data_IF_733030036240
#
_entry.id   IF_733030036240
#
_cell.length_a   1.000
_cell.length_b   1.000
_cell.length_c   1.000
_cell.angle_alpha   90.00
_cell.angle_beta   90.00
_cell.angle_gamma   90.00
#
_symmetry.space_group_name_H-M   'P 1'
#
loop_
_entity.id
_entity.type
_entity.pdbx_description
1 polymer ?
#
# COMPACT_ATOMS: atom_id res chain seq x y z
N UNK A 1 13.91 -19.90 11.97
CA UNK A 1 14.40 -19.95 10.89
C UNK A 1 14.75 -18.87 10.04
N UNK A 2 16.20 -18.69 10.06
CA UNK A 2 16.39 -17.14 9.61
C UNK A 2 16.87 -17.72 7.98
N UNK A 3 16.29 -16.88 6.61
CA UNK A 3 16.30 -17.35 5.50
C UNK A 3 17.26 -15.53 5.02
N UNK A 4 18.29 -15.85 4.23
CA UNK A 4 18.65 -14.69 3.43
C UNK A 4 18.32 -14.82 1.91
N UNK A 5 17.59 -13.42 1.83
CA UNK A 5 17.03 -13.82 0.34
C UNK A 5 18.50 -13.63 -1.05
N UNK A 6 19.84 -13.65 -0.40
CA UNK A 6 20.80 -13.53 -1.36
C UNK A 6 20.95 -12.27 -1.58
N UNK A 7 20.84 -11.06 -1.97
CA UNK A 7 20.92 -9.88 -2.45
C UNK A 7 20.62 -8.49 -1.57
N UNK A 8 21.44 -7.98 -0.89
CA UNK A 8 21.40 -7.10 0.21
C UNK A 8 20.90 -6.73 1.52
N UNK A 9 20.95 -8.08 2.19
CA UNK A 9 21.09 -8.48 3.83
C UNK A 9 19.37 -8.69 4.58
N UNK A 10 18.92 -8.67 3.50
CA UNK A 10 17.17 -8.94 3.74
C UNK A 10 17.13 -10.11 4.51
N UNK A 11 16.58 -9.73 5.55
CA UNK A 11 16.09 -11.14 6.66
C UNK A 11 14.90 -11.43 7.23
N UNK A 12 14.51 -12.61 6.99
CA UNK A 12 13.21 -12.62 7.42
C UNK A 12 13.07 -13.83 8.53
N UNK A 13 12.41 -13.30 9.68
CA UNK A 13 12.55 -13.41 10.90
C UNK A 13 11.01 -14.22 11.38
N UNK A 14 11.02 -15.48 11.38
CA UNK A 14 9.50 -15.61 11.36
C UNK A 14 9.49 -16.80 12.77
N UNK A 15 8.55 -16.17 13.88
CA UNK A 15 8.24 -16.41 14.66
C UNK A 15 7.07 -17.29 14.73
N UNK A 16 6.75 -18.38 15.54
CA UNK A 16 5.34 -19.20 15.11
C UNK A 16 4.66 -18.25 15.84
N UNK A 17 3.05 -18.03 15.89
CA UNK A 17 2.17 -17.32 16.64
C UNK A 17 2.31 -17.33 17.66
N UNK A 18 2.45 -18.72 18.32
CA UNK A 18 1.93 -18.99 19.78
C UNK A 18 3.46 -18.79 20.51
N UNK A 19 4.78 -17.93 19.91
CA UNK A 19 5.51 -18.11 21.15
C UNK A 19 6.04 -16.38 21.39
N UNK A 20 5.27 -15.34 20.89
CA UNK A 20 5.17 -13.76 20.84
C UNK A 20 4.20 -13.48 21.90
N UNK A 21 3.14 -13.93 22.51
CA UNK A 21 2.11 -13.70 23.56
C UNK A 21 2.67 -13.23 24.83
N UNK A 22 2.68 -11.80 25.33
CA UNK A 22 3.74 -11.71 26.04
C UNK A 22 5.17 -11.68 26.58
N UNK A 23 5.80 -11.97 25.56
CA UNK A 23 6.85 -11.88 25.95
C UNK A 23 8.01 -10.62 25.18
N UNK A 24 8.76 -9.40 25.95
CA UNK A 24 9.73 -8.44 25.85
C UNK A 24 10.42 -9.44 25.27
N UNK A 25 11.19 -9.37 24.36
CA UNK A 25 12.71 -10.04 23.69
C UNK A 25 13.45 -9.08 23.07
N UNK A 26 14.91 -9.00 23.49
CA UNK A 26 15.67 -8.47 22.19
C UNK A 26 16.21 -9.88 20.85
N UNK A 27 15.80 -9.10 20.06
CA UNK A 27 16.27 -9.83 19.00
C UNK A 27 17.60 -9.24 18.32
N UNK A 28 19.00 -9.95 18.44
CA UNK A 28 20.06 -9.57 18.29
C UNK A 28 20.16 -10.68 16.45
N UNK A 29 20.49 -9.58 15.97
CA UNK A 29 20.72 -9.61 14.45
C UNK A 29 22.73 -9.47 14.02
N UNK A 30 22.63 -10.18 13.57
CA UNK A 30 24.84 -10.31 12.89
C UNK A 30 24.42 -9.85 11.47
N UNK A 31 24.80 -9.45 11.14
CA UNK A 31 25.03 -8.42 9.51
C UNK A 31 26.59 -8.90 9.35
N UNK A 32 26.84 -9.84 8.68
CA UNK A 32 28.45 -10.09 7.87
C UNK A 32 28.43 -9.47 7.03
N UNK A 33 27.63 -8.55 6.66
CA UNK A 33 27.64 -7.93 4.99
C UNK A 33 29.21 -6.62 5.58
N UNK A 34 29.98 -6.56 5.06
CA UNK A 34 30.91 -5.04 4.86
C UNK A 34 30.54 -3.77 4.64
N UNK A 35 29.09 -3.57 4.52
CA UNK A 35 28.26 -1.93 4.09
C UNK A 35 26.80 -2.71 4.76
N UNK A 36 26.88 -3.18 6.12
CA UNK A 36 25.41 -2.65 6.45
C UNK A 36 24.50 -1.43 6.53
N UNK A 37 23.98 -0.77 5.40
CA UNK A 37 23.33 0.40 5.28
C UNK A 37 22.20 0.62 6.08
N UNK A 38 21.11 -0.22 6.02
CA UNK A 38 19.74 -0.52 6.49
C UNK A 38 19.25 -1.15 6.48
N UNK A 39 18.68 -1.84 7.76
CA UNK A 39 17.85 -2.95 7.99
C UNK A 39 16.33 -2.48 8.21
N UNK A 40 15.26 -2.75 6.88
CA UNK A 40 13.72 -2.21 7.15
C UNK A 40 13.39 -3.87 7.83
N UNK A 41 12.99 -3.80 9.02
CA UNK A 41 12.58 -4.73 9.94
C UNK A 41 11.16 -4.95 9.64
N UNK A 42 10.11 -5.96 9.23
CA UNK A 42 8.86 -5.71 9.03
C UNK A 42 8.35 -7.28 10.10
N UNK A 43 7.67 -6.59 11.18
CA UNK A 43 6.83 -7.91 11.95
C UNK A 43 5.73 -8.38 10.47
N UNK A 44 5.63 -9.70 10.41
CA UNK A 44 4.29 -9.89 9.85
C UNK A 44 3.52 -10.73 10.80
N UNK A 45 2.51 -9.92 11.20
CA UNK A 45 1.94 -10.51 12.38
C UNK A 45 0.82 -11.55 11.80
N UNK A 46 0.44 -13.01 11.96
CA UNK A 46 -0.77 -13.62 11.37
C UNK A 46 -1.83 -13.94 12.64
N UNK A 47 -3.00 -13.16 12.09
CA UNK A 47 -4.14 -12.84 12.88
C UNK A 47 -5.36 -14.00 12.41
N UNK A 48 -6.05 -14.69 13.27
CA UNK A 48 -7.19 -15.73 12.51
C UNK A 48 -8.27 -14.13 12.27
N UNK A 49 -8.64 -14.30 11.25
CA UNK A 49 -10.57 -13.51 11.00
C UNK A 49 -11.50 -13.95 11.89
N UNK A 50 -12.58 -13.66 11.76
CA UNK A 50 -14.05 -14.09 12.10
C UNK A 50 -13.80 -15.65 11.69
N UNK A 51 -13.24 -16.04 10.52
CA UNK A 51 -13.31 -17.24 10.28
C UNK A 51 -12.35 -17.87 9.99
N UNK A 52 -11.92 -18.09 10.61
CA UNK A 52 -10.56 -18.82 11.24
C UNK A 52 -9.29 -18.84 9.95
N UNK A 53 -9.62 -17.89 9.16
CA UNK A 53 -8.00 -17.95 8.25
C UNK A 53 -7.32 -16.95 8.77
N UNK A 54 -6.10 -17.34 8.28
CA UNK A 54 -4.78 -16.12 8.68
C UNK A 54 -4.89 -15.52 7.56
N UNK A 55 -4.65 -14.32 8.16
CA UNK A 55 -4.44 -13.34 7.49
C UNK A 55 -3.03 -12.82 7.68
N UNK A 56 -2.49 -12.09 7.10
CA UNK A 56 -0.94 -11.17 7.13
C UNK A 56 -1.44 -9.68 7.27
N UNK A 57 -0.83 -9.37 8.44
CA UNK A 57 -1.05 -7.69 8.53
C UNK A 57 0.69 -7.52 8.91
N UNK A 58 1.30 -6.29 8.20
CA UNK A 58 2.68 -5.87 8.61
C UNK A 58 1.85 -4.93 9.82
N UNK A 59 2.82 -5.43 11.03
CA UNK A 59 2.43 -4.83 12.10
C UNK A 59 2.67 -3.33 12.33
N UNK A 60 2.61 -2.55 12.57
CA UNK A 60 3.22 -1.56 12.27
C UNK A 60 3.82 -1.46 13.60
N UNK A 61 5.05 -1.58 14.05
CA UNK A 61 5.73 -1.47 14.87
C UNK A 61 6.05 0.00 15.51
N UNK A 62 5.27 1.02 16.33
CA UNK A 62 5.56 1.79 17.25
C UNK A 62 5.82 1.24 18.48
N UNK A 63 6.63 0.54 18.29
CA UNK A 63 7.49 0.01 19.60
C UNK A 63 8.92 -0.03 18.60
N UNK A 64 10.30 0.98 18.84
CA UNK A 64 11.32 1.00 18.67
C UNK A 64 11.99 0.01 19.08
N UNK A 65 12.24 -0.80 17.36
CA UNK A 65 13.41 -1.48 17.40
C UNK A 65 14.69 -1.08 16.71
N UNK A 66 15.44 -0.48 18.29
CA UNK A 66 16.79 -0.23 18.05
C UNK A 66 17.28 -1.50 17.64
N UNK A 67 18.09 -1.24 16.11
CA UNK A 67 19.16 -2.28 15.93
C UNK A 67 20.23 -0.98 16.22
N UNK A 68 21.16 -1.90 17.03
CA UNK A 68 22.34 -1.70 17.36
C UNK A 68 22.96 -2.06 16.33
N UNK A 69 23.75 -1.01 14.99
CA UNK A 69 24.19 -1.40 14.24
C UNK A 69 25.94 -0.98 14.57
N UNK A 70 26.11 -1.88 14.77
CA UNK A 70 27.76 -1.88 15.29
C UNK A 70 28.45 -1.32 13.77
N UNK A 71 28.83 0.38 14.68
CA UNK A 71 29.87 0.94 13.43
C UNK A 71 29.96 0.49 12.25
N UNK A 72 29.85 0.98 11.02
CA UNK A 72 29.82 0.82 10.22
C UNK A 72 29.90 2.86 9.75
N UNK A 73 31.41 3.32 9.22
CA UNK A 73 31.56 4.49 9.28
C UNK A 73 30.49 5.20 8.93
N UNK A 74 30.53 6.40 9.77
CA UNK A 74 29.48 7.22 10.21
C UNK A 74 29.57 7.98 8.75
N UNK A 75 27.97 8.08 7.60
CA UNK A 75 27.74 9.29 6.94
C UNK A 75 26.77 10.03 7.98
N UNK A 76 27.30 10.84 8.23
CA UNK A 76 26.27 12.00 9.14
C UNK A 76 25.99 12.46 7.78
N UNK A 77 23.98 11.93 8.16
CA UNK A 77 23.11 13.12 7.40
C UNK A 77 23.41 14.09 8.01
N UNK A 78 23.67 15.73 7.64
CA UNK A 78 23.95 17.04 8.07
C UNK A 78 25.22 17.29 8.23
N UNK A 79 26.49 16.90 7.06
CA UNK A 79 27.48 17.35 7.01
C UNK A 79 27.13 18.37 6.17
N UNK A 80 27.72 19.63 6.66
CA UNK A 80 28.54 20.72 6.05
C UNK A 80 29.30 20.16 4.37
N UNK A 81 28.77 19.52 3.66
CA UNK A 81 29.62 19.60 2.03
C UNK A 81 30.74 20.50 2.78
N UNK A 82 32.17 20.26 2.62
CA UNK A 82 33.02 20.77 2.57
C UNK A 82 33.17 21.29 1.04
N UNK A 83 33.18 22.75 0.50
CA UNK A 83 32.69 22.96 -0.72
C UNK A 83 33.89 22.42 -1.62
N UNK A 84 35.13 21.36 -1.37
CA UNK A 84 36.18 20.75 -1.78
C UNK A 84 36.20 19.66 -1.79
N UNK A 85 34.87 18.90 -2.11
CA UNK A 85 34.86 17.52 -1.53
C UNK A 85 33.74 17.16 -3.26
N UNK A 86 34.80 16.06 -4.06
CA UNK A 86 34.02 15.54 -4.98
C UNK A 86 32.64 14.38 -4.67
N UNK A 87 31.85 14.96 -4.92
CA UNK A 87 30.84 14.53 -4.14
C UNK A 87 29.50 14.13 -4.98
N UNK A 88 28.48 13.23 -4.81
CA UNK A 88 27.39 13.49 -5.61
C UNK A 88 26.27 13.16 -4.47
N UNK A 89 24.65 14.26 -4.45
CA UNK A 89 23.96 14.51 -3.22
C UNK A 89 23.01 14.04 -4.54
N UNK A 90 21.68 13.03 -3.62
CA UNK A 90 20.38 13.00 -3.63
C UNK A 90 19.67 13.52 -3.01
N UNK A 91 18.43 14.19 -3.91
CA UNK A 91 17.48 14.99 -2.97
C UNK A 91 16.37 14.22 -3.18
N UNK A 92 16.01 13.31 -2.36
CA UNK A 92 14.48 12.59 -2.13
C UNK A 92 13.29 13.56 -1.73
N UNK A 93 12.03 13.90 -3.09
CA UNK A 93 11.51 14.84 -2.51
C UNK A 93 9.43 14.32 -2.51
N UNK A 94 8.87 14.31 -1.81
CA UNK A 94 7.07 13.58 -2.25
C UNK A 94 6.93 15.39 -3.08
N UNK A 95 6.38 14.58 -3.90
CA UNK A 95 5.49 15.13 -5.98
C UNK A 95 4.13 15.86 -5.08
N UNK A 96 4.24 17.53 -5.27
CA UNK A 96 3.34 18.20 -5.11
C UNK A 96 3.65 19.02 -3.68
N UNK A 97 4.13 18.19 -2.63
CA UNK A 97 4.50 18.87 -1.63
C UNK A 97 6.05 19.95 -1.03
N UNK A 98 6.82 18.73 -1.88
CA UNK A 98 8.14 19.07 -2.02
C UNK A 98 8.58 18.70 -0.11
N UNK A 99 7.73 17.38 0.39
CA UNK A 99 8.56 17.49 1.84
C UNK A 99 9.65 15.73 1.49
N UNK A 100 10.70 16.10 2.07
CA UNK A 100 11.74 15.38 2.71
C UNK A 100 11.31 14.00 2.62
N UNK A 101 11.76 13.01 1.78
CA UNK A 101 11.78 11.36 1.88
C UNK A 101 12.78 11.04 2.51
N UNK A 102 12.16 9.88 3.57
CA UNK A 102 13.17 9.24 4.00
C UNK A 102 13.47 7.76 3.33
N UNK A 103 13.92 7.26 3.30
CA UNK A 103 14.01 5.53 3.15
C UNK A 103 14.06 5.02 1.53
N UNK A 104 14.13 5.95 0.70
CA UNK A 104 14.53 5.98 -1.12
C UNK A 104 15.86 5.02 -0.92
N UNK A 105 15.65 4.10 -1.96
CA UNK A 105 17.26 3.40 -1.98
C UNK A 105 17.20 3.57 -3.64
N UNK A 106 19.09 3.84 -3.79
CA UNK A 106 19.50 4.28 -4.65
C UNK A 106 20.86 3.41 -5.31
N UNK A 107 21.24 3.15 -6.63
CA UNK A 107 22.06 2.30 -6.82
C UNK A 107 22.69 3.11 -7.66
N UNK A 108 23.98 3.10 -7.41
CA UNK A 108 24.87 4.30 -8.19
C UNK A 108 26.14 3.89 -8.93
N UNK A 109 26.31 4.17 -10.19
CA UNK A 109 27.57 3.33 -10.98
C UNK A 109 28.21 4.59 -11.57
N UNK A 110 29.90 4.66 -11.72
CA UNK A 110 30.34 4.96 -12.39
C UNK A 110 30.45 5.36 -13.48
N UNK A 111 31.39 6.27 -14.38
CA UNK A 111 30.99 6.22 -15.50
C UNK A 111 31.90 5.76 -16.36
N UNK A 112 32.57 4.15 -15.78
CA UNK A 112 32.57 2.92 -16.77
C UNK A 112 31.78 2.15 -16.38
N UNK A 113 30.41 2.29 -15.61
CA UNK A 113 29.19 1.78 -15.49
C UNK A 113 29.35 0.58 -14.67
N UNK A 114 30.43 0.46 -13.80
CA UNK A 114 30.85 -0.09 -12.62
C UNK A 114 29.71 0.50 -11.29
N UNK A 115 28.90 -0.26 -10.83
CA UNK A 115 28.14 -0.07 -9.27
C UNK A 115 29.08 0.19 -8.28
N UNK A 116 29.25 1.63 -7.90
CA UNK A 116 29.82 2.30 -6.53
C UNK A 116 29.07 1.89 -5.38
N UNK A 117 27.93 1.58 -5.32
CA UNK A 117 27.34 1.43 -4.07
C UNK A 117 25.40 0.91 -4.44
N UNK A 118 25.20 1.20 -3.18
CA UNK A 118 23.46 1.18 -2.83
C UNK A 118 23.37 2.10 -1.46
N UNK A 119 22.33 3.11 -1.84
CA UNK A 119 22.40 4.52 -0.75
C UNK A 119 21.36 4.85 -0.65
N UNK A 120 21.08 5.37 0.51
CA UNK A 120 19.20 5.72 1.26
C UNK A 120 19.20 6.52 1.69
N UNK A 121 18.00 7.35 1.50
CA UNK A 121 17.96 8.44 1.92
C UNK A 121 17.85 8.51 3.31
N UNK A 122 18.40 9.89 4.16
CA UNK A 122 18.03 10.30 5.25
C UNK A 122 16.76 10.86 6.05
N UNK A 123 16.75 10.88 7.05
CA UNK A 123 15.13 11.85 7.73
C UNK A 123 14.70 13.04 7.05
N UNK A 124 16.04 13.77 6.24
CA UNK A 124 15.88 14.79 5.69
C UNK A 124 15.65 15.18 4.12
N UNK A 125 15.55 13.42 3.86
CA UNK A 125 15.26 13.12 2.33
C UNK A 125 16.45 13.01 1.53
N UNK A 126 18.03 13.15 2.13
CA UNK A 126 19.12 13.27 1.34
C UNK A 126 19.69 12.39 1.75
N UNK A 127 21.09 11.84 0.69
CA UNK A 127 22.34 11.29 0.91
C UNK A 127 23.13 11.88 0.25
N UNK A 128 24.56 12.07 0.61
CA UNK A 128 25.84 12.34 -0.05
C UNK A 128 26.52 11.24 0.18
N UNK A 129 27.23 11.27 -1.29
CA UNK A 129 28.14 10.27 -1.56
C UNK A 129 29.35 10.56 -1.64
N UNK A 130 30.07 10.43 -0.88
CA UNK A 130 31.52 11.07 -1.79
C UNK A 130 32.16 9.95 -2.56
N UNK A 131 32.90 10.76 -3.75
CA UNK A 131 33.31 10.50 -5.26
C UNK A 131 34.87 10.62 -5.08
N UNK A 132 35.35 9.55 -5.70
CA UNK A 132 36.99 9.27 -6.24
C UNK A 132 37.26 9.74 -7.65
N UNK A 133 36.47 9.84 -8.74
CA UNK A 133 36.37 10.05 -9.80
C UNK A 133 35.44 10.99 -10.73
N UNK A 134 35.69 11.60 -11.78
CA UNK A 134 35.13 12.87 -12.51
C UNK A 134 34.82 12.33 -13.05
N UNK A 135 33.00 12.39 -14.11
CA UNK A 135 32.43 12.02 -14.91
C UNK A 135 31.46 11.63 -15.17
N UNK A 136 30.65 11.03 -16.08
CA UNK A 136 29.15 10.80 -16.05
C UNK A 136 28.90 9.66 -15.18
N UNK A 137 28.13 10.08 -13.76
CA UNK A 137 27.47 8.79 -13.24
C UNK A 137 25.72 8.54 -13.52
N UNK A 138 25.70 7.47 -13.07
CA UNK A 138 24.07 6.58 -13.32
C UNK A 138 23.79 6.52 -12.04
N UNK A 139 22.29 7.14 -11.71
CA UNK A 139 21.71 6.78 -10.13
C UNK A 139 20.28 6.38 -10.64
N UNK A 140 20.19 5.04 -10.26
CA UNK A 140 18.39 4.16 -10.45
C UNK A 140 18.14 4.09 -9.08
N UNK A 141 16.76 4.47 -9.15
CA UNK A 141 16.65 4.47 -7.80
C UNK A 141 15.31 2.94 -8.13
N UNK A 142 16.25 2.55 -6.88
CA UNK A 142 15.27 0.70 -6.82
C UNK A 142 14.19 0.45 -6.04
N UNK A 143 13.98 1.40 -4.56
CA UNK A 143 12.99 1.30 -3.39
C UNK A 143 12.71 2.98 -3.64
N UNK A 144 11.51 2.75 -3.57
CA UNK A 144 10.55 3.85 -3.24
C UNK A 144 10.70 3.99 -1.63
N UNK A 145 10.45 5.67 -1.35
CA UNK A 145 9.86 5.50 0.17
C UNK A 145 8.80 5.07 0.60
N UNK A 146 8.85 4.83 2.13
CA UNK A 146 7.03 4.04 2.56
C UNK A 146 5.99 4.78 1.78
N UNK A 147 5.08 3.94 1.30
CA UNK A 147 3.83 5.09 0.84
C UNK A 147 3.53 5.60 0.01
N UNK A 148 4.76 5.47 -0.95
CA UNK A 148 4.88 5.72 -2.33
C UNK A 148 5.37 5.61 -3.53
N UNK A 149 4.83 6.01 -4.74
CA UNK A 149 4.91 4.78 -6.12
C UNK A 149 6.16 4.80 -6.32
N UNK A 150 7.42 3.92 -6.87
CA UNK A 150 7.82 4.13 -8.18
C UNK A 150 8.10 4.97 -9.18
N UNK A 151 8.58 5.70 -9.36
CA UNK A 151 8.11 6.59 -10.60
C UNK A 151 8.46 5.37 -11.91
N UNK A 152 7.69 6.18 -12.96
CA UNK A 152 8.29 5.24 -14.39
C UNK A 152 9.74 5.84 -14.94
N UNK A 153 10.10 6.75 -14.66
CA UNK A 153 11.42 7.23 -14.63
C UNK A 153 11.90 7.08 -13.43
N UNK A 154 12.48 5.96 -13.35
CA UNK A 154 13.70 5.70 -12.14
C UNK A 154 15.38 5.74 -11.99
N UNK A 155 15.65 6.21 -13.20
CA UNK A 155 17.16 6.50 -13.59
C UNK A 155 17.47 8.28 -14.20
N UNK A 156 18.65 8.71 -13.76
CA UNK A 156 18.78 9.91 -13.72
C UNK A 156 20.13 10.52 -13.96
N UNK A 157 21.24 10.81 -14.57
CA UNK A 157 22.58 10.88 -14.58
C UNK A 157 22.57 12.17 -14.08
N UNK A 158 24.17 12.25 -13.61
CA UNK A 158 24.85 13.86 -13.14
C UNK A 158 26.01 13.52 -13.88
N UNK A 159 26.54 14.76 -14.06
CA UNK A 159 27.96 15.35 -14.60
C UNK A 159 29.13 15.45 -13.06
N UNK A 160 30.00 14.59 -12.70
CA UNK A 160 30.65 15.03 -11.51
C UNK A 160 31.67 15.37 -11.95
N UNK A 161 32.23 16.85 -10.90
CA UNK A 161 33.47 17.36 -11.56
C UNK A 161 34.41 17.25 -10.33
N UNK A 162 35.55 17.40 -9.81
CA UNK A 162 36.71 17.45 -8.74
C UNK A 162 36.41 18.65 -7.97
N UNK A 163 36.61 18.14 -6.72
CA UNK A 163 35.88 19.51 -5.60
C UNK A 163 34.85 20.30 -5.80
N UNK A 164 33.84 19.42 -6.41
CA UNK A 164 32.43 19.92 -6.32
C UNK A 164 31.33 18.55 -5.96
N UNK A 165 30.42 19.28 -5.57
CA UNK A 165 29.06 18.39 -5.07
C UNK A 165 28.16 18.32 -6.39
N UNK A 166 27.91 17.39 -7.06
CA UNK A 166 26.85 17.20 -8.41
C UNK A 166 25.53 16.63 -7.43
N UNK A 167 24.24 17.53 -7.62
CA UNK A 167 22.72 17.14 -6.96
C UNK A 167 21.78 16.61 -8.02
N UNK A 168 21.01 15.52 -7.79
CA UNK A 168 20.09 15.12 -8.87
C UNK A 168 19.12 15.04 -7.53
N UNK A 169 17.80 15.07 -8.11
CA UNK A 169 16.42 15.50 -7.30
C UNK A 169 15.61 14.29 -7.76
N UNK A 170 14.71 13.42 -6.89
CA UNK A 170 13.98 12.70 -7.61
C UNK A 170 12.64 13.43 -6.69
N UNK A 171 11.59 12.54 -7.56
CA UNK A 171 10.53 13.13 -6.64
C UNK A 171 9.34 11.76 -6.77
N UNK A 172 8.70 11.23 -5.66
CA UNK A 172 7.93 10.34 -5.68
C UNK A 172 6.50 11.18 -5.42
N UNK A 173 5.54 9.99 -6.09
CA UNK A 173 3.76 10.32 -5.68
C UNK A 173 3.15 9.29 -4.26
N UNK A 174 2.67 10.04 -2.93
CA UNK A 174 2.25 9.30 -2.40
C UNK A 174 0.98 8.41 -3.23
N UNK A 175 0.45 6.88 -2.69
CA UNK A 175 -0.76 5.96 -2.85
C UNK A 175 -2.04 7.02 -3.01
N UNK A 176 -2.75 6.79 -3.21
CA UNK A 176 -4.31 7.39 -2.79
C UNK A 176 -5.11 6.43 -2.44
N UNK A 177 -5.67 6.49 -1.94
CA UNK A 177 -6.82 5.73 -1.38
C UNK A 177 -8.38 5.34 -2.10
N UNK A 178 -9.50 5.01 -2.32
CA UNK A 178 -10.63 4.35 -2.77
C UNK A 178 -11.89 4.10 -1.69
N UNK A 179 -12.90 4.91 -0.74
CA UNK A 179 -13.50 4.35 -0.14
C UNK A 179 -14.99 4.19 -1.42
N UNK A 180 -15.53 2.91 -1.36
CA UNK A 180 -16.48 2.68 -1.31
C UNK A 180 -17.81 2.50 -0.85
N UNK A 181 -18.64 3.68 -0.72
CA UNK A 181 -20.00 3.55 0.41
C UNK A 181 -21.56 2.63 -0.46
N UNK A 182 -21.83 1.70 0.33
CA UNK A 182 -22.99 0.72 -0.30
C UNK A 182 -23.73 0.67 0.77
N UNK A 183 -25.21 1.29 0.15
CA UNK A 183 -26.56 1.89 0.55
C UNK A 183 -27.32 1.45 0.18
N UNK A 184 -28.96 1.11 1.20
CA UNK A 184 -29.66 1.44 0.37
C UNK A 184 -30.31 2.05 -0.21
N UNK A 185 -31.34 1.93 -0.79
CA UNK A 185 -32.69 3.19 -1.04
C UNK A 185 -33.31 4.08 0.14
N UNK A 186 -33.15 3.58 1.31
CA UNK A 186 -33.45 4.18 2.41
C UNK A 186 -32.60 4.48 3.46
N UNK A 187 -31.19 4.35 2.88
CA UNK A 187 -30.04 4.94 3.50
C UNK A 187 -29.37 3.88 4.69
N UNK A 188 -29.77 2.55 4.38
CA UNK A 188 -28.96 1.58 5.50
C UNK A 188 -27.71 1.15 4.68
N UNK A 189 -26.86 0.93 6.05
CA UNK A 189 -25.55 0.39 4.99
C UNK A 189 -26.12 -1.07 4.83
N UNK A 190 -25.26 -1.21 3.85
CA UNK A 190 -25.03 -2.87 2.80
C UNK A 190 -23.92 -3.44 3.43
N UNK A 191 -24.04 -4.55 3.66
CA UNK A 191 -22.40 -5.34 4.11
C UNK A 191 -22.96 -6.81 2.98
N UNK A 192 -21.67 -7.14 2.51
CA UNK A 192 -21.14 -8.59 1.76
C UNK A 192 -21.50 -8.11 0.27
N UNK A 193 -22.09 -7.02 0.18
CA UNK A 193 -21.80 -6.92 -1.59
C UNK A 193 -20.36 -6.53 -2.29
N UNK A 194 -20.06 -7.65 -3.39
CA UNK A 194 -18.42 -7.80 -3.75
C UNK A 194 -18.35 -6.26 -5.06
N UNK A 195 -17.46 -5.63 -4.45
CA UNK A 195 -17.15 -4.45 -5.40
C UNK A 195 -15.81 -5.06 -6.32
N UNK A 196 -15.87 -4.18 -7.22
CA UNK A 196 -14.34 -4.28 -7.96
C UNK A 196 -14.09 -3.32 -8.51
N UNK A 197 -12.62 -2.85 -8.16
CA UNK A 197 -12.08 -1.65 -9.24
C UNK A 197 -11.01 -2.21 -9.88
N UNK A 198 -11.01 -0.98 -11.08
CA UNK A 198 -10.33 -1.31 -12.15
C UNK A 198 -9.39 -0.08 -12.70
N UNK A 199 -7.94 0.03 -12.46
CA UNK A 199 -7.76 1.37 -13.10
C UNK A 199 -7.44 1.54 -14.54
N UNK A 200 -7.68 2.35 -14.83
CA UNK A 200 -8.02 3.06 -16.12
C UNK A 200 -6.76 2.46 -17.59
N UNK A 201 -5.94 2.88 -17.41
CA UNK A 201 -4.58 2.84 -17.78
C UNK A 201 -4.08 1.95 -17.78
N UNK A 202 -3.58 1.01 -16.61
CA UNK A 202 -2.49 -0.41 -15.94
C UNK A 202 -3.67 -1.31 -15.89
N UNK A 203 -4.82 -1.07 -15.91
CA UNK A 203 -5.81 -2.46 -15.88
C UNK A 203 -5.83 -3.34 -14.58
N UNK A 204 -5.02 -2.37 -13.60
CA UNK A 204 -4.89 -2.83 -12.30
C UNK A 204 -6.47 -3.46 -11.30
N UNK A 205 -6.40 -4.41 -11.08
CA UNK A 205 -8.31 -4.85 -10.52
C UNK A 205 -7.74 -5.67 -9.34
N UNK A 206 -8.98 -4.89 -8.33
CA UNK A 206 -8.53 -5.58 -6.90
C UNK A 206 -10.46 -5.53 -6.42
N UNK A 207 -10.69 -6.51 -6.22
CA UNK A 207 -11.93 -7.30 -5.60
C UNK A 207 -12.13 -6.96 -4.46
N UNK A 208 -13.15 -6.47 -3.35
CA UNK A 208 -13.57 -6.91 -1.72
C UNK A 208 -14.94 -6.57 -1.31
N UNK A 209 -15.35 -7.31 -0.46
CA UNK A 209 -16.92 -7.29 -0.18
C UNK A 209 -16.63 -5.96 1.05
N UNK A 210 -17.84 -5.09 0.83
CA UNK A 210 -18.39 -4.20 1.83
C UNK A 210 -18.63 -4.77 3.52
N UNK A 211 -18.52 -3.87 4.12
CA UNK A 211 -18.52 -4.55 5.41
C UNK A 211 -19.06 -2.93 6.07
N UNK A 212 -20.45 -2.95 7.32
CA UNK A 212 -21.25 -1.92 7.37
C UNK A 212 -21.52 -1.03 6.23
N UNK A 213 -21.75 -1.29 5.15
CA UNK A 213 -22.11 -0.76 4.03
C UNK A 213 -20.53 0.41 3.36
N UNK A 214 -19.32 -0.34 3.87
CA UNK A 214 -18.14 0.39 3.43
C UNK A 214 -16.85 -0.61 3.12
N UNK A 215 -16.43 -0.67 1.93
CA UNK A 215 -14.87 -1.19 1.67
C UNK A 215 -13.80 0.20 1.44
N UNK A 216 -12.69 0.12 1.96
CA UNK A 216 -11.49 0.88 1.57
C UNK A 216 -10.41 0.14 1.18
N UNK A 217 -10.09 0.52 -0.28
CA UNK A 217 -9.31 0.04 -1.14
C UNK A 217 -7.98 1.04 -1.04
N UNK A 218 -6.92 0.74 -0.15
CA UNK A 218 -5.44 1.45 -0.06
C UNK A 218 -4.62 1.43 -1.29
N UNK A 219 -3.61 1.95 -0.87
CA UNK A 219 -2.21 2.05 -1.92
C UNK A 219 -2.78 1.89 -3.52
N UNK A 220 -3.66 2.76 -3.39
CA UNK A 220 -3.96 2.64 -5.04
C UNK A 220 -2.94 3.69 -6.20
N UNK A 221 -2.83 3.08 -7.23
CA UNK A 221 -1.80 4.33 -8.48
C UNK A 221 -2.95 5.78 -8.37
N UNK A 222 -2.67 6.74 -7.96
CA UNK A 222 -3.15 8.03 -9.05
C UNK A 222 -3.83 7.77 -10.33
N UNK A 223 -4.98 8.29 -10.54
CA UNK A 223 -5.49 8.03 -11.80
C UNK A 223 -6.80 7.52 -11.95
N UNK A 224 -7.57 7.16 -12.97
CA UNK A 224 -8.80 7.02 -13.05
C UNK A 224 -9.05 5.46 -12.48
N UNK A 225 -10.12 5.31 -11.78
CA UNK A 225 -10.80 4.10 -11.34
C UNK A 225 -11.88 3.63 -11.53
N UNK A 226 -12.08 2.34 -12.12
CA UNK A 226 -13.67 2.07 -12.62
C UNK A 226 -14.17 1.03 -11.29
N UNK A 227 -15.51 1.74 -11.40
CA UNK A 227 -16.01 0.81 -10.12
C UNK A 227 -16.99 0.61 -10.27
N UNK A 228 -17.45 -0.95 -10.08
CA UNK A 228 -18.41 -1.71 -10.00
C UNK A 228 -18.82 -2.68 -8.73
N UNK A 229 -20.30 -2.68 -9.33
CA UNK A 229 -20.84 -3.86 -8.02
C UNK A 229 -20.44 -5.29 -8.81
N UNK A 230 -20.12 -6.48 -8.76
CA UNK A 230 -20.09 -7.31 -9.16
C UNK A 230 -21.34 -8.56 -8.47
N UNK A 231 -21.15 -8.64 -7.42
CA UNK A 231 -22.73 -9.33 -6.77
C UNK A 231 -22.66 -8.52 -5.54
N UNK A 232 -24.30 -8.52 -5.65
CA UNK A 232 -25.16 -7.86 -4.23
C UNK A 232 -25.06 -9.19 -3.52
N UNK A 233 -26.44 -8.53 -2.66
CA UNK A 233 -27.34 -9.46 -1.81
C UNK A 233 -28.09 -9.75 -2.14
N UNK A 234 -28.59 -11.39 -0.73
CA UNK A 234 -29.85 -11.48 -0.94
C UNK A 234 -31.11 -10.61 -0.51
N UNK A 235 -32.13 -10.30 -0.72
CA UNK A 235 -33.28 -9.78 -0.74
C UNK A 235 -32.85 -8.05 -1.77
N UNK A 236 -32.12 -7.70 -2.17
CA UNK A 236 -31.73 -6.49 -2.71
C UNK A 236 -31.40 -6.81 -4.41
N UNK A 237 -32.10 -5.80 -4.84
CA UNK A 237 -31.23 -5.46 -6.87
C UNK A 237 -29.99 -4.90 -6.71
N UNK A 238 -29.13 -5.42 -7.30
CA UNK A 238 -27.98 -5.22 -7.80
C UNK A 238 -27.78 -4.19 -8.21
N UNK A 239 -26.79 -2.67 -8.35
CA UNK A 239 -26.55 -2.28 -9.35
C UNK A 239 -25.50 -2.44 -10.25
N UNK A 240 -25.37 -4.03 -10.58
CA UNK A 240 -24.10 -4.25 -11.29
C UNK A 240 -23.55 -3.73 -12.73
N UNK A 241 -25.06 -2.78 -13.52
CA UNK A 241 -25.22 -2.23 -14.76
C UNK A 241 -24.40 -0.97 -14.08
N UNK A 242 -24.30 -0.37 -13.57
CA UNK A 242 -23.49 1.37 -13.20
C UNK A 242 -22.10 1.09 -13.19
N UNK A 243 -21.29 1.43 -13.83
CA UNK A 243 -19.63 2.16 -13.63
C UNK A 243 -19.62 3.35 -13.14
N UNK A 244 -18.93 3.22 -12.24
CA UNK A 244 -18.45 4.95 -11.76
C UNK A 244 -17.36 4.91 -12.16
N UNK A 245 -17.05 6.50 -12.64
CA UNK A 245 -15.19 6.22 -13.15
C UNK A 245 -14.78 7.82 -11.79
N UNK A 246 -13.88 7.32 -10.74
CA UNK A 246 -13.54 7.64 -9.52
C UNK A 246 -12.05 8.16 -10.08
N UNK A 247 -11.49 9.74 -10.07
CA UNK A 247 -9.83 10.24 -9.84
C UNK A 247 -10.10 9.65 -8.45
N UNK A 248 -8.92 8.72 -8.24
CA UNK A 248 -7.85 8.61 -7.28
C UNK A 248 -7.31 9.68 -7.18
N UNK A 249 -6.87 10.81 -5.88
CA UNK A 249 -5.67 11.58 -5.98
C UNK A 249 -4.39 10.78 -5.46
N UNK A 250 -3.25 11.58 -5.45
CA UNK A 250 -2.63 11.04 -4.05
C UNK A 250 -2.40 11.37 -3.15
N UNK A 251 -1.99 10.80 -2.14
CA UNK A 251 -2.40 11.10 -0.66
C UNK A 251 -3.95 11.33 0.22
N UNK A 252 -4.39 11.44 -0.89
CA UNK A 252 -6.22 11.54 -0.64
C UNK A 252 -7.06 10.32 -0.46
N UNK A 253 -8.01 10.49 0.05
CA UNK A 253 -9.01 8.97 0.20
C UNK A 253 -10.48 10.00 -0.90
N UNK A 254 -10.93 9.17 -1.86
CA UNK A 254 -11.61 9.28 -2.66
C UNK A 254 -12.73 8.44 -2.51
N UNK A 255 -13.68 8.84 -3.32
CA UNK A 255 -15.32 8.30 -2.19
C UNK A 255 -16.21 7.89 -3.65
N UNK A 256 -16.80 6.69 -3.64
CA UNK A 256 -17.98 6.45 -4.75
C UNK A 256 -18.73 5.73 -4.13
N UNK A 257 -20.20 6.22 -4.10
CA UNK A 257 -21.41 4.97 -3.46
C UNK A 257 -22.19 4.55 -4.72
N UNK A 258 -22.52 3.70 -4.43
CA UNK A 258 -23.56 2.83 -4.91
C UNK A 258 -24.76 2.35 -3.72
N UNK A 259 -26.32 2.46 -4.45
CA UNK A 259 -27.35 2.24 -3.77
C UNK A 259 -27.93 1.27 -4.87
N UNK A 260 -28.46 0.37 -3.53
CA UNK A 260 -29.15 -0.73 -4.12
C UNK A 260 -30.52 -0.66 -3.43
N UNK A 261 -31.42 -1.39 -4.58
CA UNK A 261 -33.26 -1.06 -4.13
C UNK A 261 -33.65 -2.08 -2.95
N UNK A 262 -34.36 -2.53 -2.47
CA UNK A 262 -34.91 -3.68 -1.59
C UNK A 262 -35.94 -4.27 -2.41
N UNK A 263 -35.92 -5.41 -2.70
CA UNK A 263 -36.68 -6.55 -3.60
C UNK A 263 -38.19 -5.94 -2.76
N UNK A 264 -39.20 -6.10 -4.12
CA UNK A 264 -40.69 -6.04 -3.20
C UNK A 264 -40.51 -7.24 -2.50
N UNK A 265 -41.74 -7.99 -1.67
CA UNK A 265 -41.87 -8.51 -0.92
C UNK A 265 -42.81 -9.03 -1.55
N UNK A 266 -43.84 -9.97 -1.08
CA UNK A 266 -45.75 -10.24 -1.20
C UNK A 266 -45.33 -11.34 0.13
N UNK A 267 -46.27 -10.61 1.21
CA UNK A 267 -46.58 -11.62 2.21
C UNK A 267 -48.18 -11.65 1.73
N UNK A 268 -48.59 -13.26 1.95
CA UNK A 268 -49.86 -13.40 2.08
C UNK A 268 -49.79 -14.24 3.00
N UNK A 269 -51.37 -14.04 4.05
CA UNK A 269 -52.10 -14.32 5.37
C UNK A 269 -53.21 -14.83 4.47
N UNK A 270 -53.65 -15.43 5.11
CA UNK A 270 -54.53 -16.42 4.73
C UNK A 270 -55.39 -16.50 6.34
N UNK A 271 -56.43 -16.50 6.48
CA UNK A 271 -57.53 -16.41 7.76
C UNK A 271 -58.57 -17.47 7.29
N UNK A 272 -59.31 -17.85 8.45
CA UNK A 272 -60.39 -18.64 8.41
C UNK A 272 -61.72 -17.41 8.31
N UNK A 273 -62.69 -18.06 7.02
CA UNK A 273 -63.73 -16.70 6.98
C UNK A 273 -64.77 -16.93 8.23
N UNK A 274 -64.96 -15.96 9.52
CA UNK A 274 -65.93 -15.40 10.63
C UNK A 274 -65.34 -15.68 11.58
N UNK A 275 -64.31 -16.64 11.73
CA UNK A 275 -63.10 -16.40 13.11
C UNK A 275 -62.27 -15.72 13.00
N UNK A 276 -61.79 -15.18 12.22
CA UNK A 276 -60.48 -14.48 12.34
C UNK A 276 -58.95 -15.08 12.52
N UNK A 277 -58.95 -16.64 12.31
CA UNK A 277 -57.69 -16.86 13.08
C UNK A 277 -56.68 -18.01 11.59
N UNK A 278 -56.03 -17.60 11.96
CA UNK A 278 -54.75 -17.67 11.00
C UNK A 278 -54.82 -19.09 10.55
N UNK A 279 -54.86 -19.57 9.30
CA UNK A 279 -55.06 -21.20 8.39
C UNK A 279 -53.27 -21.15 7.88
N UNK A 280 -52.61 -21.87 8.86
CA UNK A 280 -51.70 -22.13 8.27
C UNK A 280 -51.81 -23.64 7.45
N UNK A 281 -50.46 -24.17 6.76
CA UNK A 281 -50.38 -25.16 5.76
C UNK A 281 -51.30 -25.17 4.37
N UNK A 282 -51.88 -23.63 4.30
CA UNK A 282 -52.27 -23.39 2.92
C UNK A 282 -51.35 -23.43 1.85
N UNK A 283 -51.29 -24.05 0.65
CA UNK A 283 -50.68 -23.62 -0.14
C UNK A 283 -50.79 -22.58 -1.75
N UNK A 284 -50.18 -21.44 -1.69
CA UNK A 284 -50.50 -20.48 -3.22
C UNK A 284 -49.38 -20.72 -4.32
N UNK A 285 -50.10 -20.15 -5.14
CA UNK A 285 -49.89 -20.42 -6.75
C UNK A 285 -49.28 -18.88 -7.06
N UNK A 286 -48.14 -18.25 -7.20
CA UNK A 286 -48.24 -16.77 -7.46
C UNK A 286 -47.51 -17.14 -9.37
N UNK A 287 -48.46 -16.03 -10.03
CA UNK A 287 -47.98 -16.08 -11.58
C UNK A 287 -47.64 -14.21 -11.32
N UNK A 288 -47.33 -14.18 -12.47
CA UNK A 288 -46.32 -12.93 -12.64
C UNK A 288 -47.56 -12.96 -14.01
N UNK A 289 -48.12 -11.85 -13.94
CA UNK A 289 -48.84 -11.14 -15.12
C UNK A 289 -48.30 -10.21 -16.23
N UNK A 290 -48.10 -11.06 -17.65
CA UNK A 290 -47.57 -10.17 -18.38
C UNK A 290 -48.64 -9.99 -19.66
N UNK A 291 -49.17 -8.73 -18.73
CA UNK A 291 -49.63 -7.53 -19.81
C UNK A 291 -48.72 -6.97 -20.78
#
# INVERSE_FOLDING_TARGET
KYTSDGYAGTFKVLYPADSVEGQSGNVQLSLSAPVAQYAAMYAVCQEKDQYGDLQNYICDLDNKIQLDVAAVSSYSSGGTTNPDETALKIVKLEEGTELPLEGAVFSVYDPEGKKVGSYSTGPDGTVTIPLTLEGHYTVTEEIPPRYHLLPEETTQHADVEYNKTATLTFWNAPYGSLRVEKRSDTGDALSGVTIQIKHIETGETRTGQTRNGVIVFDKLAPGGWEVRELAGIDGWVADTDTVQTVAVVSGEESTATFINKELPGLRIIKYERGSMELMPGVSFEIFRDTE
#
